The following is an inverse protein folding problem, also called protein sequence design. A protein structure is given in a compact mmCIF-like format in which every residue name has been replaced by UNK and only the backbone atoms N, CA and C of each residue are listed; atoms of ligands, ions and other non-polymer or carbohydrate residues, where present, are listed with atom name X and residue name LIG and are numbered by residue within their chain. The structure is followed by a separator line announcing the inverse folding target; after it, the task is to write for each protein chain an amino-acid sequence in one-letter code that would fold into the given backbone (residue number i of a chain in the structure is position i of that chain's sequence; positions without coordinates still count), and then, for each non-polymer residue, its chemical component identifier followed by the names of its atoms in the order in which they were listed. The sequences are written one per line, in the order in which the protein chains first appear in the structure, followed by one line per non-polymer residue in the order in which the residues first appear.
data_IF_033687035113
#
_entry.id   IF_033687035113
#
_cell.length_a   1.000
_cell.length_b   1.000
_cell.length_c   1.000
_cell.angle_alpha   90.00
_cell.angle_beta   90.00
_cell.angle_gamma   90.00
#
_symmetry.space_group_name_H-M   'P 1'
#
loop_
_entity.id
_entity.type
_entity.pdbx_description
1 polymer ?
#
# COMPACT_ATOMS: atom_id res chain seq x y z
N UNK A 1 58.66 -2.93 39.35
CA UNK A 1 57.58 -2.77 37.64
C UNK A 1 56.90 -3.67 38.12
N UNK A 2 55.32 -3.27 38.19
CA UNK A 2 54.34 -3.87 38.18
C UNK A 2 53.18 -3.43 37.18
N UNK A 3 53.46 -4.15 35.93
CA UNK A 3 52.04 -4.14 34.62
C UNK A 3 51.09 -4.65 35.32
N UNK A 4 50.09 -4.00 35.66
CA UNK A 4 48.77 -5.17 36.07
C UNK A 4 48.39 -4.99 35.07
N UNK A 5 48.60 -5.75 33.85
CA UNK A 5 47.22 -5.79 32.36
C UNK A 5 45.87 -6.62 32.97
N UNK A 6 45.23 -5.25 33.70
CA UNK A 6 43.41 -5.82 33.55
C UNK A 6 42.92 -6.12 32.30
N UNK A 7 42.21 -7.14 32.34
CA UNK A 7 41.62 -7.73 31.33
C UNK A 7 40.44 -6.70 31.30
N UNK A 8 40.94 -6.08 29.53
CA UNK A 8 39.13 -5.54 29.10
C UNK A 8 38.56 -6.51 28.74
N UNK A 9 37.85 -6.31 29.42
CA UNK A 9 36.32 -6.87 29.63
C UNK A 9 35.15 -5.37 29.10
N UNK A 10 35.56 -5.11 28.07
CA UNK A 10 34.41 -3.87 27.41
C UNK A 10 33.17 -4.21 28.28
N UNK A 11 32.79 -3.56 28.82
CA UNK A 11 31.03 -3.60 29.64
C UNK A 11 30.36 -3.04 28.32
N UNK A 12 30.50 -3.59 27.62
CA UNK A 12 29.41 -3.61 26.28
C UNK A 12 27.73 -3.91 27.39
N UNK A 13 27.89 -2.29 28.28
CA UNK A 13 26.45 -1.40 28.58
C UNK A 13 25.24 -1.81 27.09
N UNK A 14 24.14 -3.12 27.04
CA UNK A 14 23.21 -3.16 26.23
C UNK A 14 22.31 -1.86 27.11
N UNK A 15 22.22 -1.09 26.29
CA UNK A 15 21.41 0.36 26.86
C UNK A 15 19.78 -0.66 25.50
N UNK A 16 19.11 -1.25 26.84
CA UNK A 16 17.63 -1.89 26.59
C UNK A 16 17.07 -0.24 26.61
N UNK A 17 17.03 0.14 25.13
CA UNK A 17 16.53 1.36 24.81
C UNK A 17 14.89 1.16 24.61
N UNK A 18 14.63 0.77 26.17
CA UNK A 18 12.50 0.57 26.40
C UNK A 18 12.10 2.30 25.84
N UNK A 19 12.43 2.34 24.39
CA UNK A 19 11.19 3.66 23.75
C UNK A 19 10.15 3.33 24.11
N UNK A 20 9.40 4.03 23.89
CA UNK A 20 7.56 4.10 23.92
C UNK A 20 7.59 3.52 22.17
N UNK A 21 7.38 2.58 21.95
CA UNK A 21 7.25 2.14 20.68
C UNK A 21 6.08 3.18 19.37
N UNK A 22 6.40 3.88 19.11
CA UNK A 22 5.74 5.37 18.39
C UNK A 22 4.83 4.25 17.31
N UNK A 23 3.47 3.64 17.06
CA UNK A 23 2.92 3.66 16.22
C UNK A 23 2.45 4.28 15.61
N UNK A 24 2.93 3.75 13.72
CA UNK A 24 1.81 5.07 12.83
C UNK A 24 0.92 4.40 12.27
N UNK A 25 0.44 4.91 11.34
CA UNK A 25 -0.50 4.37 10.71
C UNK A 25 0.18 4.41 9.14
N UNK A 26 -0.10 3.11 8.21
CA UNK A 26 1.05 3.01 7.03
C UNK A 26 0.36 2.59 5.81
N UNK A 27 -1.59 2.06 6.02
CA UNK A 27 -2.17 1.77 5.10
C UNK A 27 -3.98 2.10 5.49
N UNK A 28 -4.68 2.59 4.96
CA UNK A 28 -5.76 3.06 5.37
C UNK A 28 -6.74 2.40 3.85
N UNK A 29 -7.79 2.21 4.61
CA UNK A 29 -9.19 1.56 3.28
C UNK A 29 -10.50 2.63 3.55
N UNK A 30 -10.85 2.96 2.47
CA UNK A 30 -12.34 3.78 2.49
C UNK A 30 -12.81 3.64 1.17
N UNK A 31 -14.25 2.57 1.62
CA UNK A 31 -14.99 2.06 0.77
C UNK A 31 -14.35 1.11 -0.67
N UNK A 32 -13.84 1.39 -1.96
CA UNK A 32 -13.06 0.96 -2.56
C UNK A 32 -12.06 1.71 -2.89
N UNK A 33 -11.33 2.52 -1.95
CA UNK A 33 -10.22 3.87 -2.27
C UNK A 33 -9.21 2.80 -1.11
N UNK A 34 -7.94 2.52 -1.19
CA UNK A 34 -6.75 1.66 -0.55
C UNK A 34 -5.51 2.81 -0.79
N UNK A 35 -4.87 3.17 0.16
CA UNK A 35 -3.79 4.03 0.18
C UNK A 35 -2.81 3.47 1.25
N UNK A 36 -1.52 3.28 0.61
CA UNK A 36 -0.65 3.13 1.44
C UNK A 36 0.95 4.28 1.38
N UNK A 37 1.58 4.19 2.86
CA UNK A 37 2.11 5.41 2.62
C UNK A 37 3.97 4.87 2.28
N UNK A 38 3.67 3.65 1.46
CA UNK A 38 4.98 2.99 0.91
C UNK A 38 4.41 2.92 -0.57
N UNK A 39 5.49 1.55 -1.39
CA UNK A 39 5.47 1.32 -2.63
C UNK A 39 5.15 -0.10 -2.93
N UNK A 40 4.03 -1.44 -2.31
CA UNK A 40 4.10 -2.50 -2.37
C UNK A 40 4.53 -3.02 -4.06
N UNK A 41 4.62 -2.51 -5.12
CA UNK A 41 5.07 -2.75 -6.05
C UNK A 41 6.59 -2.74 -6.07
N UNK A 42 7.73 -2.27 -5.41
CA UNK A 42 9.24 -2.48 -5.01
C UNK A 42 9.39 -4.04 -4.14
N UNK A 43 8.19 -4.40 -4.02
CA UNK A 43 8.53 -6.05 -2.93
C UNK A 43 7.93 -6.81 -4.10
N UNK A 44 9.00 -8.05 -3.70
CA UNK A 44 8.19 -9.58 -4.45
C UNK A 44 7.52 -9.92 -4.02
N UNK A 45 6.67 -8.81 -2.54
CA UNK A 45 5.73 -9.63 -1.88
C UNK A 45 3.96 -9.35 -2.69
N UNK A 46 2.97 -9.88 -2.86
CA UNK A 46 2.41 -9.45 -3.42
C UNK A 46 0.91 -9.40 -2.71
N UNK A 47 0.72 -9.38 -1.46
CA UNK A 47 -0.07 -9.89 -0.87
C UNK A 47 -0.98 -8.30 -0.80
N UNK A 48 -0.37 -7.24 -1.16
CA UNK A 48 -1.17 -5.82 -1.24
C UNK A 48 -1.71 -5.73 -2.55
N UNK A 49 -1.14 -6.22 -3.44
CA UNK A 49 -2.01 -6.32 -4.70
C UNK A 49 -3.46 -7.16 -4.83
N UNK A 50 -3.17 -8.20 -4.29
CA UNK A 50 -4.28 -9.60 -4.07
C UNK A 50 -5.14 -9.17 -3.16
N UNK A 51 -4.97 -8.15 -2.10
CA UNK A 51 -5.83 -7.08 -1.29
C UNK A 51 -6.63 -6.44 -1.72
N UNK A 52 -5.90 -5.50 -2.66
CA UNK A 52 -6.63 -4.60 -3.66
C UNK A 52 -7.54 -5.01 -4.52
N UNK A 53 -7.49 -6.51 -5.41
CA UNK A 53 -8.21 -6.97 -5.98
C UNK A 53 -9.10 -7.72 -6.01
N UNK A 54 -9.07 -8.35 -4.32
CA UNK A 54 -10.33 -9.08 -3.75
C UNK A 54 -11.64 -7.61 -3.11
N UNK A 55 -11.09 -6.67 -2.63
CA UNK A 55 -11.86 -5.10 -2.58
C UNK A 55 -12.65 -5.20 -3.51
N UNK A 56 -12.32 -5.39 -5.34
CA UNK A 56 -13.42 -5.45 -6.27
C UNK A 56 -14.14 -6.53 -6.18
N UNK A 57 -14.59 -7.66 -5.76
CA UNK A 57 -15.41 -8.76 -5.79
C UNK A 57 -16.31 -8.24 -4.44
N UNK A 58 -15.86 -7.54 -3.31
CA UNK A 58 -17.03 -7.02 -2.29
C UNK A 58 -17.69 -5.23 -2.69
N UNK A 59 -17.41 -5.28 -3.79
CA UNK A 59 -18.34 -4.26 -4.17
C UNK A 59 -19.44 -4.93 -4.47
N UNK A 60 -20.20 -5.54 -3.68
CA UNK A 60 -21.64 -6.05 -3.74
C UNK A 60 -22.77 -5.74 -3.81
N UNK A 61 -23.35 -4.21 -3.18
CA UNK A 61 -24.84 -3.96 -2.96
C UNK A 61 -25.03 -2.47 -3.29
N UNK A 62 -24.09 -1.75 -3.66
CA UNK A 62 -24.78 -0.27 -3.67
C UNK A 62 -23.86 0.86 -4.73
N UNK A 63 -23.22 0.06 -5.73
CA UNK A 63 -22.65 0.51 -7.20
C UNK A 63 -23.01 0.05 -8.53
N UNK A 64 -24.43 -1.16 -8.58
CA UNK A 64 -24.72 -1.15 -9.74
C UNK A 64 -25.33 0.14 -10.49
N UNK A 65 -24.07 0.31 -10.87
CA UNK A 65 -24.34 1.53 -11.99
C UNK A 65 -24.18 1.29 -13.31
N UNK A 66 -24.22 0.75 -14.46
CA UNK A 66 -23.98 0.77 -15.71
C UNK A 66 -22.79 0.29 -16.44
N UNK A 67 -22.28 -0.64 -16.54
CA UNK A 67 -21.95 -1.47 -17.82
C UNK A 67 -23.06 -2.05 -18.59
N UNK A 68 -23.64 -1.41 -19.44
CA UNK A 68 -24.56 -2.27 -20.10
C UNK A 68 -23.80 -2.98 -21.65
N UNK A 69 -23.51 -3.96 -21.58
CA UNK A 69 -22.72 -4.32 -22.73
C UNK A 69 -24.04 -4.53 -23.66
N UNK A 70 -24.12 -4.03 -24.40
CA UNK A 70 -25.30 -4.37 -25.49
C UNK A 70 -24.10 -5.03 -26.65
N UNK A 71 -24.61 -6.18 -27.12
CA UNK A 71 -23.90 -6.77 -28.25
C UNK A 71 -24.31 -6.07 -29.78
N UNK A 72 -23.54 -5.92 -30.75
CA UNK A 72 -23.65 -5.47 -31.74
C UNK A 72 -22.75 -5.48 -32.69
N UNK A 73 -21.55 -6.16 -33.74
CA UNK A 73 -20.52 -5.87 -34.48
C UNK A 73 -20.86 -4.80 -35.53
N UNK A 74 -19.93 -4.00 -35.43
CA UNK A 74 -19.39 -3.33 -37.18
C UNK A 74 -18.26 -2.44 -36.89
N UNK A 75 -17.36 -2.40 -37.74
CA UNK A 75 -16.71 -1.26 -38.39
C UNK A 75 -16.32 -0.03 -37.76
N UNK A 76 -14.87 0.52 -37.94
CA UNK A 76 -13.94 1.51 -38.29
C UNK A 76 -14.42 2.64 -37.57
N UNK A 77 -13.30 3.99 -37.14
CA UNK A 77 -13.31 5.15 -36.70
C UNK A 77 -13.36 5.43 -35.93
N UNK A 78 -12.62 6.03 -35.03
CA UNK A 78 -12.37 7.44 -34.46
C UNK A 78 -12.67 7.54 -33.14
N UNK A 79 -12.58 8.87 -32.38
CA UNK A 79 -12.96 9.69 -31.62
C UNK A 79 -12.27 9.40 -29.84
N UNK A 80 -11.53 9.96 -29.34
CA UNK A 80 -11.36 10.22 -28.07
C UNK A 80 -12.26 9.79 -27.09
N UNK A 81 -12.95 8.92 -25.96
CA UNK A 81 -13.41 9.09 -24.84
C UNK A 81 -12.87 9.31 -24.08
N UNK A 82 -13.03 10.77 -23.33
CA UNK A 82 -12.46 11.36 -22.55
C UNK A 82 -12.96 10.93 -20.77
N UNK A 83 -10.84 10.35 -20.32
CA UNK A 83 -10.87 10.71 -19.41
C UNK A 83 -11.43 12.60 -18.26
N UNK A 84 -12.23 12.27 -18.18
CA UNK A 84 -12.76 13.90 -17.31
C UNK A 84 -12.62 13.17 -16.10
N UNK A 85 -11.66 13.31 -15.55
CA UNK A 85 -11.57 13.43 -14.16
C UNK A 85 -11.88 15.09 -13.45
N UNK A 86 -12.35 15.00 -12.52
CA UNK A 86 -12.74 16.37 -12.13
C UNK A 86 -11.44 16.85 -11.76
N UNK A 87 -11.13 18.26 -12.29
CA UNK A 87 -10.43 19.28 -12.06
C UNK A 87 -10.03 19.25 -10.84
N UNK A 88 -9.83 19.43 -9.00
CA UNK A 88 -10.19 20.30 -8.26
C UNK A 88 -9.07 21.55 -7.91
N UNK A 89 -9.75 22.77 -8.53
CA UNK A 89 -9.00 23.90 -8.18
C UNK A 89 -9.16 24.07 -7.01
#
# INVERSE_FOLDING_TARGET
MSFGEKPLKSLWHNQENAGSEKKVIVAVKQGNLLGTAFHPELTADTRWHSYFLKMTSEVGEEASSSISVAGGEDTSSNEQLGNDLPIYQ
#
